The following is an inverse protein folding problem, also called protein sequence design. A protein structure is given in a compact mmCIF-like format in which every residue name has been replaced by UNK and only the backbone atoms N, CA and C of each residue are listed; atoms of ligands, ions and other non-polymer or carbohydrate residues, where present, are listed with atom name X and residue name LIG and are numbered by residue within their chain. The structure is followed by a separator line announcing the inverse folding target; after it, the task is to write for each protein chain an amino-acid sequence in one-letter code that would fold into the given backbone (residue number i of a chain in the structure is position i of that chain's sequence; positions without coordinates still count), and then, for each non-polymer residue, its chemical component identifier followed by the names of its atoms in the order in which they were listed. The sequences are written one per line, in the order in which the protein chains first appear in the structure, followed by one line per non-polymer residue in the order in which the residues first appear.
data_IF_245542514270
#
_entry.id   IF_245542514270
#
_cell.length_a   1.000
_cell.length_b   1.000
_cell.length_c   1.000
_cell.angle_alpha   90.00
_cell.angle_beta   90.00
_cell.angle_gamma   90.00
#
_symmetry.space_group_name_H-M   'P 1'
#
loop_
_entity.id
_entity.type
_entity.pdbx_description
1 polymer ?
#
# COMPACT_ATOMS: atom_id res chain seq x y z
N UNK A 1 14.81 13.17 -18.84
CA UNK A 1 13.83 13.32 -17.99
C UNK A 1 13.96 12.91 -16.31
N UNK A 2 15.37 13.64 -15.65
CA UNK A 2 16.09 12.94 -14.63
C UNK A 2 15.68 11.78 -14.06
N UNK A 3 15.80 10.89 -14.31
CA UNK A 3 15.11 9.49 -14.11
C UNK A 3 16.65 8.68 -14.87
N UNK A 4 17.05 7.21 -13.26
CA UNK A 4 17.91 6.21 -14.58
C UNK A 4 17.51 5.05 -15.10
N UNK A 5 17.85 5.02 -15.90
CA UNK A 5 17.81 3.69 -17.00
C UNK A 5 18.94 2.51 -16.32
N UNK A 6 17.81 1.44 -15.85
CA UNK A 6 19.22 0.19 -15.48
C UNK A 6 19.15 -0.99 -16.37
N UNK A 7 19.97 -1.35 -17.08
CA UNK A 7 19.48 -2.38 -17.93
C UNK A 7 19.81 -3.72 -17.64
N UNK A 8 19.65 -4.50 -17.44
CA UNK A 8 19.78 -6.05 -17.16
C UNK A 8 19.81 -6.79 -18.47
N UNK A 9 21.47 -7.15 -18.56
CA UNK A 9 21.99 -7.96 -19.76
C UNK A 9 21.21 -9.87 -19.51
N UNK A 10 21.51 -9.90 -18.56
CA UNK A 10 21.33 -11.95 -18.50
C UNK A 10 19.89 -11.54 -18.31
N UNK A 11 18.78 -10.78 -17.76
CA UNK A 11 17.48 -10.63 -17.92
C UNK A 11 16.89 -10.27 -19.28
N UNK A 12 17.72 -9.70 -19.97
CA UNK A 12 17.37 -8.59 -21.11
C UNK A 12 15.99 -7.46 -20.72
N UNK A 13 16.22 -7.27 -18.92
CA UNK A 13 15.44 -6.26 -18.78
C UNK A 13 15.74 -4.56 -18.69
N UNK A 14 14.76 -4.04 -19.31
CA UNK A 14 15.39 -2.19 -18.48
C UNK A 14 14.28 -1.91 -17.52
N UNK A 15 15.02 -1.27 -16.45
CA UNK A 15 14.29 -0.40 -15.46
C UNK A 15 14.15 0.93 -15.06
N UNK A 16 13.22 1.33 -14.69
CA UNK A 16 13.23 3.07 -15.00
C UNK A 16 13.15 3.14 -13.40
N UNK A 17 14.35 3.84 -12.35
CA UNK A 17 14.26 4.38 -11.77
C UNK A 17 14.34 5.69 -11.48
N UNK A 18 13.79 6.54 -10.45
CA UNK A 18 13.10 7.49 -10.02
C UNK A 18 12.19 8.23 -9.00
N UNK A 19 12.74 8.79 -8.55
CA UNK A 19 11.66 9.61 -6.96
C UNK A 19 10.07 10.26 -7.60
N UNK A 20 10.75 10.89 -8.39
CA UNK A 20 9.32 10.91 -9.30
C UNK A 20 8.54 10.36 -10.48
N UNK A 21 7.11 10.21 -10.24
CA UNK A 21 6.48 9.07 -11.09
C UNK A 21 6.07 9.35 -11.98
N UNK A 22 5.92 10.79 -12.48
CA UNK A 22 5.64 11.17 -13.41
C UNK A 22 6.31 11.29 -14.33
N UNK A 23 7.72 11.46 -13.76
CA UNK A 23 8.98 11.23 -15.00
C UNK A 23 9.27 10.49 -15.31
N UNK A 24 9.31 9.19 -14.16
CA UNK A 24 9.17 7.80 -14.56
C UNK A 24 8.01 6.85 -15.96
N UNK A 25 6.81 7.43 -15.39
CA UNK A 25 6.00 7.10 -16.37
C UNK A 25 6.23 7.98 -17.71
N UNK A 26 6.91 9.19 -17.80
CA UNK A 26 7.31 9.46 -19.30
C UNK A 26 8.50 8.64 -19.46
N UNK A 27 9.28 8.32 -18.97
CA UNK A 27 10.50 7.60 -19.57
C UNK A 27 9.91 6.23 -19.97
N UNK A 28 9.15 5.61 -19.49
CA UNK A 28 8.66 4.40 -20.01
C UNK A 28 7.63 4.75 -20.96
N UNK A 29 6.78 5.38 -20.97
CA UNK A 29 6.16 5.56 -22.48
C UNK A 29 6.90 6.05 -23.34
N UNK A 30 7.45 7.13 -23.45
CA UNK A 30 8.75 7.37 -24.24
C UNK A 30 9.60 6.20 -24.67
N UNK A 31 10.28 5.41 -24.01
CA UNK A 31 11.12 3.97 -24.20
C UNK A 31 9.94 3.15 -25.22
N UNK A 32 8.64 2.80 -24.06
CA UNK A 32 8.06 1.98 -25.68
C UNK A 32 7.12 2.46 -26.78
N UNK A 33 7.47 3.82 -27.16
CA UNK A 33 6.66 4.46 -28.14
C UNK A 33 8.66 4.30 -29.15
N UNK A 34 9.13 4.23 -28.81
CA UNK A 34 10.93 4.15 -29.09
C UNK A 34 11.11 2.57 -29.89
N UNK A 35 10.44 2.06 -28.82
CA UNK A 35 10.87 0.45 -29.23
C UNK A 35 9.88 -0.10 -30.33
N UNK A 36 8.43 0.65 -30.90
CA UNK A 36 8.13 0.22 -32.33
C UNK A 36 8.56 1.13 -33.40
N UNK A 37 9.36 2.44 -32.99
CA UNK A 37 9.61 3.13 -34.06
C UNK A 37 11.19 2.78 -34.77
N UNK A 38 11.38 2.50 -36.05
CA UNK A 38 12.58 1.54 -36.76
C UNK A 38 13.25 2.94 -37.00
N UNK A 39 13.30 3.85 -36.97
CA UNK A 39 14.50 4.75 -37.29
C UNK A 39 14.98 6.12 -36.13
N UNK A 40 15.27 5.14 -35.62
CA UNK A 40 16.02 6.47 -33.67
C UNK A 40 17.04 7.36 -34.42
N UNK A 41 16.82 8.55 -34.41
CA UNK A 41 17.89 9.64 -33.94
C UNK A 41 18.01 10.39 -33.01
N UNK A 42 19.05 10.98 -32.64
CA UNK A 42 18.57 11.97 -31.32
C UNK A 42 17.79 13.24 -31.64
N UNK A 43 17.23 13.73 -32.96
CA UNK A 43 16.05 14.29 -33.14
C UNK A 43 15.02 13.74 -33.12
N UNK A 44 14.92 12.69 -33.76
CA UNK A 44 13.27 12.02 -33.52
C UNK A 44 13.47 11.39 -32.02
N UNK A 45 14.38 11.20 -31.45
CA UNK A 45 14.18 10.63 -29.94
C UNK A 45 13.56 12.03 -29.11
N UNK A 46 14.34 13.09 -29.20
CA UNK A 46 13.34 14.45 -28.75
C UNK A 46 12.58 14.74 -29.03
N UNK A 47 11.79 14.81 -30.05
CA UNK A 47 10.57 14.95 -30.56
C UNK A 47 9.44 13.73 -30.39
N UNK A 48 9.77 12.50 -29.98
CA UNK A 48 9.05 11.69 -29.39
C UNK A 48 8.67 11.32 -27.50
N UNK A 49 9.65 12.81 -27.31
CA UNK A 49 9.87 12.67 -25.76
C UNK A 49 8.87 14.01 -25.61
N UNK A 50 8.86 14.75 -26.11
CA UNK A 50 8.42 16.25 -26.09
C UNK A 50 6.89 15.83 -26.44
N UNK A 51 6.61 14.93 -27.94
CA UNK A 51 5.14 14.82 -27.55
C UNK A 51 4.24 13.88 -26.83
N UNK A 52 5.10 12.68 -25.92
CA UNK A 52 4.56 11.73 -24.77
C UNK A 52 4.66 12.67 -23.22
N UNK A 53 5.44 13.50 -23.51
CA UNK A 53 5.18 14.75 -22.21
C UNK A 53 3.52 15.26 -22.71
N UNK A 54 3.44 15.89 -23.81
CA UNK A 54 2.48 16.27 -23.82
C UNK A 54 0.57 16.08 -24.14
N UNK A 55 1.08 14.39 -24.08
CA UNK A 55 -0.02 13.43 -24.26
C UNK A 55 -0.25 12.91 -22.79
N UNK A 56 0.77 12.86 -22.05
CA UNK A 56 0.95 12.85 -20.36
C UNK A 56 0.05 13.92 -20.03
N UNK A 57 0.53 14.95 -19.96
CA UNK A 57 0.23 16.36 -19.06
C UNK A 57 -1.11 16.27 -19.45
N UNK A 58 -1.53 15.86 -20.67
CA UNK A 58 -3.26 15.93 -21.38
C UNK A 58 -3.98 15.04 -20.30
N UNK A 59 -3.16 13.74 -19.79
CA UNK A 59 -4.37 12.63 -19.53
C UNK A 59 -3.80 13.12 -17.50
N UNK A 60 -3.06 13.94 -16.72
CA UNK A 60 -3.41 14.41 -15.75
C UNK A 60 -3.71 15.40 -15.94
N UNK A 61 -4.54 15.92 -16.42
CA UNK A 61 -5.51 17.42 -16.52
C UNK A 61 -7.06 16.80 -16.74
N UNK A 62 -7.24 15.39 -17.86
CA UNK A 62 -8.09 14.40 -18.04
C UNK A 62 -8.52 14.15 -16.60
N UNK A 63 -7.64 13.41 -15.74
CA UNK A 63 -7.75 12.55 -14.52
C UNK A 63 -8.45 13.65 -13.35
N UNK A 64 -7.46 14.79 -13.49
CA UNK A 64 -8.05 15.72 -12.76
C UNK A 64 -9.73 15.94 -12.69
N UNK A 65 -9.78 16.71 -14.23
CA UNK A 65 -11.37 16.72 -14.43
C UNK A 65 -11.92 15.99 -13.93
N UNK A 66 -11.88 14.63 -14.45
CA UNK A 66 -12.33 13.46 -13.66
C UNK A 66 -12.89 13.16 -12.72
N UNK A 67 -11.55 13.88 -11.46
CA UNK A 67 -11.54 13.27 -10.18
C UNK A 67 -13.05 14.57 -9.69
N UNK A 68 -12.12 16.00 -9.76
CA UNK A 68 -13.54 16.60 -9.41
C UNK A 68 -14.89 16.11 -9.88
N UNK A 69 -15.41 15.83 -10.93
CA UNK A 69 -16.52 15.68 -11.31
C UNK A 69 -16.81 14.18 -10.90
N UNK A 70 -16.33 13.40 -10.81
CA UNK A 70 -16.85 12.56 -10.12
C UNK A 70 -17.39 12.61 -8.35
N UNK A 71 -16.26 13.32 -7.67
CA UNK A 71 -16.57 13.30 -6.47
C UNK A 71 -17.84 15.13 -6.25
N UNK A 72 -18.16 15.11 -7.51
CA UNK A 72 -19.21 16.60 -7.38
C UNK A 72 -18.29 17.63 -6.41
N UNK A 73 -17.23 18.00 -7.00
CA UNK A 73 -16.16 19.78 -6.39
C UNK A 73 -16.24 19.96 -7.24
N UNK A 74 -17.33 21.09 -6.68
CA UNK A 74 -17.36 22.76 -7.20
C UNK A 74 -16.31 23.34 -7.11
N UNK A 75 -16.00 24.60 -8.61
CA UNK A 75 -14.72 25.52 -7.48
C UNK A 75 -13.42 24.95 -7.11
N UNK A 76 -12.74 23.85 -7.83
CA UNK A 76 -11.80 23.72 -7.51
C UNK A 76 -10.52 23.93 -8.25
N UNK A 77 -9.51 24.57 -7.70
CA UNK A 77 -8.02 25.31 -8.79
C UNK A 77 -7.75 24.03 -9.51
N UNK A 78 -7.58 25.18 -10.53
CA UNK A 78 -7.05 24.13 -11.82
C UNK A 78 -5.34 23.29 -11.02
N UNK A 79 -4.78 23.89 -10.68
CA UNK A 79 -3.49 23.63 -10.03
C UNK A 79 -3.84 22.17 -9.15
N UNK A 80 -4.42 22.11 -8.24
CA UNK A 80 -5.53 21.35 -7.23
C UNK A 80 -5.88 19.89 -8.37
N UNK A 81 -6.53 20.13 -9.56
CA UNK A 81 -6.99 19.15 -10.24
C UNK A 81 -5.67 18.49 -11.20
N UNK A 82 -4.81 19.58 -11.04
CA UNK A 82 -3.37 18.90 -11.84
C UNK A 82 -2.81 17.46 -10.86
N UNK A 83 -2.55 18.48 -9.58
CA UNK A 83 -1.74 17.47 -9.03
C UNK A 83 -2.69 16.20 -8.18
N UNK A 84 -3.93 16.47 -8.08
CA UNK A 84 -4.89 15.06 -8.01
C UNK A 84 -4.80 14.26 -9.70
N UNK A 85 -4.37 14.92 -10.24
CA UNK A 85 -4.23 14.00 -11.23
C UNK A 85 -3.34 13.05 -12.12
N UNK A 86 -1.81 13.70 -10.89
CA UNK A 86 -0.68 13.38 -10.97
C UNK A 86 -0.46 11.85 -10.09
N UNK A 87 -1.54 11.94 -9.12
CA UNK A 87 -1.69 10.92 -8.05
C UNK A 87 -1.73 9.48 -9.22
N UNK A 88 -2.15 9.25 -10.28
CA UNK A 88 -3.32 8.35 -11.22
C UNK A 88 -1.35 7.34 -11.13
N UNK A 89 -0.59 8.28 -10.67
CA UNK A 89 1.25 7.31 -11.60
C UNK A 89 1.82 7.15 -9.89
N UNK A 90 1.40 7.91 -8.84
CA UNK A 90 1.69 7.36 -7.70
C UNK A 90 1.42 6.09 -7.29
N UNK A 91 2.00 4.93 -6.53
CA UNK A 91 1.68 4.27 -5.38
C UNK A 91 2.47 4.01 -4.13
N UNK A 92 1.13 4.17 -3.58
CA UNK A 92 0.95 3.70 -1.84
C UNK A 92 1.15 2.40 -1.76
N UNK A 93 1.84 1.32 -0.57
CA UNK A 93 1.73 0.16 -0.59
C UNK A 93 0.81 -0.83 -1.83
N UNK A 94 1.28 -0.61 -2.34
CA UNK A 94 0.53 -1.56 -4.27
C UNK A 94 -0.65 -0.77 -4.30
N UNK A 95 -1.15 0.22 -3.79
CA UNK A 95 -2.80 0.96 -3.91
C UNK A 95 -2.32 2.10 -4.78
N UNK A 96 -2.86 2.19 -6.01
CA UNK A 96 -2.73 3.31 -6.55
C UNK A 96 -3.80 4.78 -6.09
N UNK A 97 -2.99 5.57 -5.95
CA UNK A 97 -3.37 6.82 -4.70
C UNK A 97 -4.29 8.02 -5.34
N UNK A 98 -4.23 7.78 -6.85
CA UNK A 98 -5.56 8.17 -7.33
C UNK A 98 -6.90 8.05 -6.81
N UNK A 99 -7.17 6.18 -6.81
CA UNK A 99 -7.78 5.99 -6.91
C UNK A 99 -8.23 5.96 -5.05
N UNK A 100 -7.45 5.87 -4.43
CA UNK A 100 -7.64 5.80 -3.35
C UNK A 100 -8.03 6.72 -2.46
N UNK A 101 -7.78 7.90 -3.01
CA UNK A 101 -8.01 9.62 -3.04
C UNK A 101 -9.69 9.84 -3.34
N UNK A 102 -9.89 9.25 -4.21
CA UNK A 102 -11.10 8.90 -5.12
C UNK A 102 -12.19 8.25 -3.95
N UNK A 103 -11.38 7.25 -3.67
CA UNK A 103 -12.72 6.57 -2.52
C UNK A 103 -13.12 7.25 -0.97
N UNK A 104 -11.50 7.72 -0.60
CA UNK A 104 -11.70 8.20 0.82
C UNK A 104 -12.78 9.35 0.43
N UNK A 105 -12.77 10.28 -0.81
CA UNK A 105 -13.85 11.01 -0.53
C UNK A 105 -15.14 10.49 -0.92
N UNK A 106 -15.46 9.74 -1.56
CA UNK A 106 -16.68 8.75 -1.37
C UNK A 106 -17.12 8.28 0.35
N UNK A 107 -16.44 7.77 0.97
CA UNK A 107 -16.63 7.23 2.09
C UNK A 107 -16.68 8.37 3.37
N UNK A 108 -15.87 9.46 3.03
CA UNK A 108 -15.61 10.69 3.89
C UNK A 108 -16.96 11.30 3.80
N UNK A 109 -17.56 11.35 2.62
CA UNK A 109 -18.56 12.22 1.79
C UNK A 109 -20.00 11.22 2.83
N UNK A 110 -20.57 10.07 2.89
CA UNK A 110 -20.89 9.16 3.06
C UNK A 110 -21.35 9.13 4.78
N UNK A 111 -19.87 9.27 5.46
CA UNK A 111 -19.71 8.97 6.59
C UNK A 111 -20.39 10.39 7.23
N UNK A 112 -20.13 11.64 6.15
CA UNK A 112 -20.58 13.20 6.82
C UNK A 112 -22.12 13.05 7.26
N UNK A 113 -22.70 12.70 5.57
CA UNK A 113 -24.19 12.37 5.16
C UNK A 113 -24.53 12.25 6.78
N UNK A 114 -24.58 10.56 6.67
CA UNK A 114 -25.28 9.94 8.09
C UNK A 114 -24.60 10.28 9.40
N UNK A 115 -24.03 11.20 9.44
CA UNK A 115 -23.89 12.10 10.79
C UNK A 115 -24.32 13.55 10.89
N UNK A 116 -25.07 13.93 9.52
CA UNK A 116 -25.82 15.30 9.60
C UNK A 116 -24.84 16.56 8.83
N UNK A 117 -23.72 15.67 8.66
CA UNK A 117 -22.63 16.54 8.19
C UNK A 117 -23.04 17.37 7.09
N UNK A 118 -21.96 18.26 6.36
CA UNK A 118 -21.66 18.04 5.06
C UNK A 118 -21.33 17.42 4.19
N UNK A 119 -21.95 16.60 3.32
CA UNK A 119 -21.80 15.52 2.27
C UNK A 119 -20.64 16.03 1.50
N UNK A 120 -20.95 17.68 0.98
CA UNK A 120 -20.11 18.22 -0.06
C UNK A 120 -18.41 18.31 0.84
N UNK A 121 -18.18 18.42 2.14
CA UNK A 121 -16.65 19.15 2.87
C UNK A 121 -16.51 17.84 2.99
N UNK A 122 -17.16 16.41 3.15
CA UNK A 122 -16.91 15.28 3.80
C UNK A 122 -15.97 15.11 2.16
N UNK A 123 -16.85 14.33 1.37
CA UNK A 123 -15.94 14.33 -0.04
C UNK A 123 -14.60 15.08 -0.21
N UNK A 124 -14.73 16.46 -0.19
CA UNK A 124 -13.81 17.89 -0.48
C UNK A 124 -12.20 17.28 0.54
N UNK A 125 -12.68 16.91 1.44
CA UNK A 125 -11.60 16.94 2.77
C UNK A 125 -11.30 15.54 2.66
N UNK A 126 -11.86 14.36 2.02
CA UNK A 126 -11.59 12.84 1.96
C UNK A 126 -10.94 12.77 0.50
N UNK A 127 -11.30 13.20 -0.65
CA UNK A 127 -10.66 13.51 -2.01
C UNK A 127 -9.67 14.09 -1.48
N UNK A 128 -8.57 15.14 -0.67
CA UNK A 128 -7.60 16.20 -0.90
C UNK A 128 -6.47 15.58 -0.01
N UNK A 129 -7.26 14.81 1.43
CA UNK A 129 -6.02 14.14 2.01
C UNK A 129 -5.02 13.82 1.59
N UNK A 130 -4.73 12.94 0.85
CA UNK A 130 -3.49 12.59 0.69
C UNK A 130 -2.58 13.28 -0.68
N UNK A 131 -3.05 14.28 -0.98
CA UNK A 131 -2.96 15.32 -2.29
C UNK A 131 -1.35 15.81 -1.80
N UNK A 132 -0.64 15.78 -1.14
CA UNK A 132 1.07 16.08 -0.67
C UNK A 132 1.75 15.15 -1.09
N UNK A 133 1.27 13.39 -1.28
CA UNK A 133 1.55 12.32 -1.69
C UNK A 133 2.15 13.03 -3.70
N UNK A 134 1.68 13.77 -3.94
CA UNK A 134 2.45 14.18 -5.55
C UNK A 134 3.56 14.78 -5.09
N UNK A 135 3.69 15.46 -4.49
CA UNK A 135 4.72 16.75 -4.06
C UNK A 135 5.85 16.23 -3.08
N UNK A 136 5.75 15.13 -2.54
CA UNK A 136 6.86 14.51 -1.09
C UNK A 136 8.18 14.44 -1.60
N UNK A 137 8.04 14.19 -2.85
CA UNK A 137 9.99 13.97 -3.35
C UNK A 137 10.35 15.60 -3.42
N UNK A 138 9.96 16.75 -3.33
CA UNK A 138 9.94 17.98 -3.91
C UNK A 138 10.49 18.95 -2.65
N UNK A 139 9.40 18.45 -1.62
CA UNK A 139 9.41 19.49 -0.39
C UNK A 139 9.64 18.45 0.66
N UNK A 140 10.77 18.95 1.54
CA UNK A 140 11.28 18.04 2.90
C UNK A 140 9.57 18.32 3.62
N UNK A 141 8.77 17.19 4.39
CA UNK A 141 7.70 16.99 5.94
C UNK A 141 6.93 15.96 5.23
N UNK A 142 5.80 16.29 6.44
CA UNK A 142 4.57 15.08 6.00
C UNK A 142 4.04 14.99 5.07
N UNK A 143 3.24 14.55 3.93
CA UNK A 143 2.06 14.87 3.34
C UNK A 143 1.43 15.27 3.69
N UNK A 144 0.60 15.20 4.52
CA UNK A 144 -0.44 15.82 4.82
C UNK A 144 0.15 17.20 5.26
N UNK A 145 0.79 17.60 5.97
CA UNK A 145 1.13 19.02 6.14
C UNK A 145 1.36 20.04 4.59
N UNK A 146 2.78 18.67 3.86
CA UNK A 146 2.61 19.24 2.65
C UNK A 146 1.12 19.69 1.54
N UNK A 147 0.65 19.32 1.85
CA UNK A 147 -0.99 18.55 1.23
C UNK A 147 -2.20 19.73 1.66
N UNK A 148 -1.86 20.24 2.95
CA UNK A 148 -2.62 20.67 3.54
C UNK A 148 -1.92 22.29 3.34
N UNK A 149 -0.76 22.77 3.12
CA UNK A 149 -0.23 24.07 2.78
C UNK A 149 -0.81 24.31 1.40
N UNK A 150 -0.89 23.50 0.34
CA UNK A 150 -0.76 23.30 -1.13
C UNK A 150 -2.20 23.89 -0.78
N UNK A 151 -3.36 23.52 -0.83
CA UNK A 151 -4.84 23.64 -0.88
C UNK A 151 -5.17 25.05 -0.33
N UNK A 152 -4.43 25.24 1.13
CA UNK A 152 -4.77 26.33 1.68
C UNK A 152 -4.13 27.48 0.86
N UNK A 153 -2.98 27.61 -0.27
CA UNK A 153 -2.37 28.66 -1.20
C UNK A 153 -3.00 28.59 -2.18
N UNK A 154 -4.18 27.37 -2.50
CA UNK A 154 -5.00 27.71 -3.46
C UNK A 154 -6.34 27.62 -3.45
N UNK A 155 -6.97 28.34 -2.14
CA UNK A 155 -8.11 29.15 -1.76
C UNK A 155 -8.99 28.05 -1.12
N UNK A 156 -8.13 26.95 -0.74
CA UNK A 156 -9.78 25.90 0.41
C UNK A 156 -10.11 26.74 1.19
N UNK A 157 -11.10 26.51 2.18
CA UNK A 157 -11.05 26.33 3.29
C UNK A 157 -11.04 25.97 4.22
N UNK A 158 -10.50 26.78 5.22
CA UNK A 158 -9.96 26.34 6.42
C UNK A 158 -10.15 25.21 7.36
N UNK A 159 -11.51 25.02 7.14
CA UNK A 159 -11.99 23.24 7.93
C UNK A 159 -11.76 22.13 7.28
N UNK A 160 -11.53 22.44 5.61
CA UNK A 160 -10.77 21.21 4.25
C UNK A 160 -9.61 21.01 5.13
N UNK A 161 -8.66 22.55 4.67
CA UNK A 161 -7.06 22.59 5.29
C UNK A 161 -7.20 21.71 6.39
N UNK A 162 -7.39 21.89 7.35
CA UNK A 162 -7.36 21.15 9.00
C UNK A 162 -7.78 20.04 8.72
N UNK A 163 -8.74 19.67 7.96
CA UNK A 163 -9.27 18.03 8.20
C UNK A 163 -8.19 17.12 7.04
N UNK A 164 -7.15 18.19 5.96
CA UNK A 164 -6.50 17.48 5.15
C UNK A 164 -4.90 17.10 6.07
N UNK A 165 -4.67 18.60 7.64
CA UNK A 165 -3.79 18.66 7.38
C UNK A 165 -3.38 17.73 9.41
N UNK A 166 -4.57 16.91 9.91
CA UNK A 166 -4.68 16.32 11.10
C UNK A 166 -5.38 14.53 10.71
N UNK A 167 -5.01 14.56 9.75
CA UNK A 167 -5.33 13.31 9.01
C UNK A 167 -4.13 12.48 9.15
N UNK A 168 -3.07 12.55 9.69
CA UNK A 168 -1.91 11.70 9.83
C UNK A 168 -1.69 12.06 11.64
N UNK A 169 -2.48 12.96 12.28
CA UNK A 169 -2.10 13.46 13.70
C UNK A 169 -1.24 14.30 14.16
N UNK A 170 -0.55 15.19 12.73
CA UNK A 170 0.53 15.89 12.48
C UNK A 170 0.35 17.55 13.18
N UNK A 171 -0.92 17.34 13.15
CA UNK A 171 -1.92 18.49 13.52
C UNK A 171 -2.68 17.71 14.57
N UNK A 172 -3.44 18.63 15.50
CA UNK A 172 -4.23 17.62 16.29
C UNK A 172 -5.70 17.72 15.79
N UNK A 173 -6.77 16.45 15.45
CA UNK A 173 -7.89 16.67 15.05
C UNK A 173 -8.73 17.41 16.15
N UNK A 174 -9.71 18.64 15.73
CA UNK A 174 -10.28 19.47 16.41
C UNK A 174 -11.40 19.26 15.69
N UNK A 175 -11.88 18.62 14.69
CA UNK A 175 -12.86 18.61 14.13
C UNK A 175 -13.97 17.40 14.00
N UNK A 176 -14.74 17.12 13.97
CA UNK A 176 -15.59 15.77 13.25
C UNK A 176 -15.13 15.54 11.78
N UNK A 177 -15.05 16.05 10.94
CA UNK A 177 -14.81 16.65 9.58
C UNK A 177 -13.24 15.38 9.92
N UNK A 178 -12.29 16.06 10.51
CA UNK A 178 -10.99 15.44 10.34
C UNK A 178 -10.74 14.15 11.25
N UNK A 179 -12.12 13.68 11.94
CA UNK A 179 -11.89 12.44 13.04
C UNK A 179 -12.56 11.68 11.34
N UNK A 180 -14.00 12.29 10.37
CA UNK A 180 -14.25 11.47 9.36
C UNK A 180 -13.35 10.90 8.39
N UNK A 181 -12.35 11.61 7.41
CA UNK A 181 -11.35 11.67 7.03
C UNK A 181 -10.35 10.73 7.37
N UNK A 182 -9.92 10.57 8.63
CA UNK A 182 -8.87 9.20 9.32
C UNK A 182 -9.65 8.05 9.18
N UNK A 183 -11.24 7.78 9.46
CA UNK A 183 -12.17 6.95 9.33
C UNK A 183 -12.10 6.30 8.14
N UNK A 184 -12.55 7.54 7.28
CA UNK A 184 -12.38 7.01 5.57
C UNK A 184 -11.10 6.16 4.95
N UNK A 185 -9.94 7.01 5.18
CA UNK A 185 -8.39 6.33 4.81
C UNK A 185 -8.44 4.92 5.20
N UNK A 186 -8.46 4.90 6.59
CA UNK A 186 -8.59 3.32 7.37
C UNK A 186 -9.38 2.55 6.51
N UNK A 187 -10.53 2.87 6.60
CA UNK A 187 -11.48 1.65 5.65
C UNK A 187 -10.91 1.56 3.97
N UNK A 188 -10.75 2.77 3.39
CA UNK A 188 -10.34 2.34 2.54
C UNK A 188 -8.88 1.66 2.29
N UNK A 189 -7.68 2.05 3.02
CA UNK A 189 -6.80 1.05 3.12
C UNK A 189 -6.86 -0.21 3.86
N UNK A 190 -7.50 -0.12 4.70
CA UNK A 190 -8.41 -1.95 5.51
C UNK A 190 -8.94 -2.56 4.39
N UNK A 191 -9.55 -2.92 4.01
CA UNK A 191 -10.32 -3.40 2.49
C UNK A 191 -9.58 -4.33 1.98
N UNK A 192 -10.01 -5.68 1.72
CA UNK A 192 -9.46 -7.23 1.55
C UNK A 192 -9.01 -7.00 -0.37
N UNK A 193 -7.68 -7.07 -0.03
CA UNK A 193 -6.82 -7.05 -1.59
C UNK A 193 -5.88 -5.07 -1.68
N UNK A 194 -6.54 -4.39 -1.01
CA UNK A 194 -6.45 -2.89 -1.11
C UNK A 194 -4.50 -2.90 -1.17
N UNK A 195 -4.11 -3.45 -0.37
CA UNK A 195 -2.63 -3.85 0.18
C UNK A 195 -2.53 -4.86 -0.50
N UNK A 196 -2.02 -5.38 -1.41
CA UNK A 196 -1.76 -6.76 -1.82
C UNK A 196 -0.43 -7.45 -1.57
N UNK A 197 0.88 -6.51 -1.58
CA UNK A 197 2.23 -6.46 -1.03
C UNK A 197 2.11 -7.29 0.48
N UNK A 198 1.24 -7.50 1.33
CA UNK A 198 1.56 -7.57 2.21
C UNK A 198 0.81 -9.29 2.84
N UNK A 199 -0.57 -9.66 1.85
CA UNK A 199 -0.98 -10.66 2.29
C UNK A 199 0.03 -12.05 1.47
N UNK A 200 0.40 -11.87 0.52
CA UNK A 200 1.32 -13.03 -0.39
C UNK A 200 2.34 -13.69 0.68
N UNK A 201 3.07 -12.45 0.96
CA UNK A 201 4.57 -12.25 1.85
C UNK A 201 4.15 -12.80 3.18
N UNK A 202 2.95 -12.79 3.65
CA UNK A 202 2.69 -13.19 5.14
C UNK A 202 1.73 -14.58 4.77
N UNK A 203 1.31 -15.25 3.91
CA UNK A 203 0.88 -16.27 3.41
C UNK A 203 2.40 -17.04 3.73
N UNK A 204 2.86 -16.64 2.48
CA UNK A 204 4.21 -17.55 2.29
C UNK A 204 4.97 -17.55 3.73
N UNK A 205 5.36 -16.69 4.55
CA UNK A 205 5.95 -16.65 5.47
C UNK A 205 5.17 -17.32 6.66
N UNK A 206 3.77 -17.95 6.49
CA UNK A 206 3.15 -19.02 7.52
C UNK A 206 3.40 -20.32 6.89
N UNK A 207 3.27 -20.50 5.21
CA UNK A 207 3.74 -21.98 4.57
C UNK A 207 4.94 -22.16 4.94
N UNK A 208 5.82 -20.64 4.87
CA UNK A 208 7.35 -21.70 5.63
C UNK A 208 7.57 -21.70 6.77
N UNK A 209 7.00 -21.23 7.66
CA UNK A 209 6.78 -21.95 9.58
C UNK A 209 6.60 -22.97 9.73
N UNK A 210 5.11 -23.61 8.94
CA UNK A 210 4.82 -24.69 8.39
C UNK A 210 5.46 -25.62 7.58
N UNK A 211 6.09 -25.67 6.92
CA UNK A 211 7.19 -26.46 6.03
C UNK A 211 8.26 -26.80 7.34
N UNK A 212 8.87 -25.80 7.58
CA UNK A 212 9.82 -25.88 8.74
C UNK A 212 9.57 -26.86 9.64
N UNK A 213 8.35 -26.72 10.68
CA UNK A 213 7.87 -27.56 11.26
C UNK A 213 7.45 -28.76 11.06
N UNK A 214 6.69 -29.18 10.13
CA UNK A 214 6.26 -30.01 9.65
C UNK A 214 6.89 -31.22 9.03
N UNK A 215 8.88 -30.75 8.81
CA UNK A 215 9.88 -31.81 8.21
C UNK A 215 10.18 -32.23 9.24
N UNK A 216 10.01 -32.82 10.59
CA UNK A 216 10.48 -33.70 11.60
C UNK A 216 9.25 -34.63 11.72
N UNK A 217 10.17 -35.97 11.31
CA UNK A 217 9.31 -37.34 11.15
C UNK A 217 8.08 -37.46 12.49
N UNK A 218 9.09 -36.88 13.32
CA UNK A 218 7.75 -37.02 14.92
C UNK A 218 6.57 -36.27 14.76
N UNK A 219 6.47 -34.86 13.78
CA UNK A 219 5.33 -34.09 13.49
C UNK A 219 4.46 -34.97 13.23
N UNK A 220 3.17 -34.49 13.96
CA UNK A 220 1.99 -34.92 13.02
C UNK A 220 0.69 -34.04 12.39
N UNK A 221 1.13 -33.03 13.07
CA UNK A 221 0.31 -31.90 13.19
C UNK A 221 0.83 -30.84 13.16
N UNK A 222 0.63 -29.59 12.86
CA UNK A 222 1.11 -28.04 12.89
C UNK A 222 0.03 -26.78 12.64
N UNK A 223 0.42 -26.11 13.83
CA UNK A 223 -0.81 -25.08 13.93
C UNK A 223 0.99 -24.20 14.00
N UNK A 224 0.12 -22.66 13.14
CA UNK A 224 0.68 -21.63 13.10
C UNK A 224 -0.27 -20.30 14.30
N UNK A 225 -0.02 -19.86 15.22
CA UNK A 225 -1.11 -19.02 15.81
C UNK A 225 -0.53 -18.04 16.09
N UNK A 226 -1.38 -16.88 16.10
CA UNK A 226 -0.83 -15.53 16.83
C UNK A 226 0.04 -15.05 16.12
N UNK A 227 -0.59 -14.85 14.53
CA UNK A 227 -0.18 -14.11 13.59
C UNK A 227 1.07 -14.47 13.03
N UNK A 228 1.80 -16.23 13.51
CA UNK A 228 2.88 -16.30 13.36
C UNK A 228 3.96 -16.66 14.21
N UNK A 229 3.34 -15.87 15.19
CA UNK A 229 4.53 -15.68 16.90
C UNK A 229 4.01 -16.73 17.62
N UNK A 230 3.25 -17.55 18.00
CA UNK A 230 3.45 -18.95 17.77
C UNK A 230 3.23 -20.16 17.03
N UNK A 231 4.43 -20.96 16.86
CA UNK A 231 4.46 -22.72 16.20
C UNK A 231 3.90 -23.52 17.34
N UNK A 232 2.95 -23.97 17.68
CA UNK A 232 2.77 -25.48 17.99
C UNK A 232 2.60 -26.55 17.05
N UNK A 233 3.36 -27.65 17.11
CA UNK A 233 3.31 -28.79 16.82
C UNK A 233 2.76 -29.98 17.72
N UNK A 234 2.29 -31.16 16.87
CA UNK A 234 1.16 -32.11 17.85
C UNK A 234 1.93 -33.47 17.47
N UNK A 235 2.68 -34.00 18.68
CA UNK A 235 3.49 -35.34 17.98
C UNK A 235 2.41 -36.71 19.02
N UNK A 236 3.01 -37.90 18.44
CA UNK A 236 1.91 -38.81 19.30
C UNK A 236 2.74 -39.31 20.82
N UNK A 237 1.68 -38.82 21.80
CA UNK A 237 1.99 -39.30 22.99
C UNK A 237 2.54 -40.84 22.95
N UNK A 238 2.62 -41.61 22.59
CA UNK A 238 2.73 -43.33 22.63
C UNK A 238 4.15 -43.34 22.18
N UNK A 239 4.71 -42.81 20.96
CA UNK A 239 5.92 -42.92 20.47
C UNK A 239 6.86 -41.95 20.62
N UNK A 240 6.67 -40.97 21.27
CA UNK A 240 7.61 -38.98 21.63
C UNK A 240 7.17 -39.51 23.08
N UNK A 241 8.39 -39.23 23.99
CA UNK A 241 9.29 -39.50 25.53
C UNK A 241 9.04 -38.12 26.09
N UNK A 242 8.75 -37.46 26.92
CA UNK A 242 8.90 -36.47 27.50
C UNK A 242 10.56 -35.46 27.46
N UNK A 243 11.54 -36.17 27.67
CA UNK A 243 12.94 -35.66 26.75
C UNK A 243 12.77 -35.55 25.45
N UNK A 244 12.51 -36.01 24.60
CA UNK A 244 12.90 -35.96 23.37
C UNK A 244 11.38 -35.47 22.72
N UNK A 245 10.60 -34.45 23.42
CA UNK A 245 9.42 -33.65 22.53
C UNK A 245 10.41 -32.40 23.17
N UNK A 246 10.85 -32.53 24.45
CA UNK A 246 11.63 -31.09 25.15
C UNK A 246 12.53 -30.57 24.06
N UNK A 247 13.64 -32.14 23.41
CA UNK A 247 14.41 -31.58 22.73
C UNK A 247 14.25 -31.35 21.38
N UNK A 248 12.89 -31.65 20.44
CA UNK A 248 12.15 -31.71 19.45
C UNK A 248 11.79 -29.98 19.17
N UNK A 249 11.32 -29.23 20.26
CA UNK A 249 10.95 -27.49 20.38
C UNK A 249 11.42 -27.52 20.24
N UNK A 250 13.29 -27.66 21.35
CA UNK A 250 14.42 -26.68 20.56
C UNK A 250 15.00 -26.94 19.22
N UNK A 251 14.96 -28.21 18.73
CA UNK A 251 15.25 -28.43 16.97
C UNK A 251 14.86 -27.37 16.00
N UNK A 252 13.57 -27.62 16.05
CA UNK A 252 12.07 -27.13 15.53
C UNK A 252 12.75 -25.38 15.77
N UNK A 253 12.63 -25.01 16.70
CA UNK A 253 13.19 -23.32 17.23
C UNK A 253 14.27 -22.85 16.20
N UNK A 254 15.50 -23.78 16.33
CA UNK A 254 16.59 -23.48 15.80
C UNK A 254 16.21 -23.90 14.04
N UNK A 255 15.50 -24.59 13.77
CA UNK A 255 15.44 -24.65 12.26
C UNK A 255 14.53 -23.57 11.93
N UNK A 256 13.43 -23.17 12.20
CA UNK A 256 13.08 -21.62 11.96
C UNK A 256 13.98 -20.77 11.70
N UNK A 257 14.80 -20.43 13.32
CA UNK A 257 15.50 -19.37 12.91
C UNK A 257 16.42 -19.39 11.81
N UNK A 258 17.17 -20.53 11.52
CA UNK A 258 18.10 -20.40 10.18
C UNK A 258 17.24 -20.57 8.87
N UNK A 259 16.54 -20.87 8.77
CA UNK A 259 15.43 -20.88 7.51
C UNK A 259 14.42 -19.99 7.32
N UNK A 260 13.78 -19.16 8.78
CA UNK A 260 12.57 -18.35 8.38
C UNK A 260 13.26 -16.67 8.49
N UNK A 261 13.18 -16.06 7.94
CA UNK A 261 12.89 -14.60 8.14
C UNK A 261 11.78 -13.70 8.70
N UNK A 262 11.88 -13.96 10.01
CA UNK A 262 10.53 -13.15 10.96
C UNK A 262 11.15 -12.43 11.87
N UNK A 263 10.54 -11.39 11.91
CA UNK A 263 10.88 -10.05 12.93
C UNK A 263 10.39 -10.47 14.37
N UNK A 264 11.14 -10.50 15.20
CA UNK A 264 11.15 -10.90 16.57
C UNK A 264 10.99 -12.29 16.87
N UNK A 265 10.22 -12.57 18.31
CA UNK A 265 10.82 -13.93 19.11
C UNK A 265 9.60 -14.68 18.41
N UNK A 266 9.97 -16.31 18.15
CA UNK A 266 8.56 -16.94 18.10
C UNK A 266 8.84 -18.11 18.97
N UNK A 267 7.45 -18.64 19.33
CA UNK A 267 7.29 -19.42 20.28
C UNK A 267 6.95 -20.74 19.89
N UNK A 268 7.81 -21.64 20.31
CA UNK A 268 7.40 -23.10 19.58
C UNK A 268 7.12 -23.85 20.94
N UNK A 269 5.60 -24.53 20.62
CA UNK A 269 5.16 -25.46 21.38
C UNK A 269 5.06 -26.91 21.53
N UNK A 270 5.81 -27.63 21.86
CA UNK A 270 5.14 -28.96 21.36
C UNK A 270 4.37 -30.14 22.77
N UNK A 271 3.22 -30.18 21.81
CA UNK A 271 2.16 -30.86 22.91
C UNK A 271 1.93 -32.20 22.58
N UNK A 272 2.00 -33.20 23.07
CA UNK A 272 2.40 -34.31 23.38
C UNK A 272 0.47 -34.71 23.42
N UNK A 273 0.16 -35.38 22.43
CA UNK A 273 -1.53 -36.06 22.21
C UNK A 273 -1.77 -37.24 22.86
N UNK A 274 -2.45 -37.55 23.41
CA UNK A 274 -2.90 -39.31 23.63
C UNK A 274 -4.79 -39.05 23.42
N UNK A 275 -4.87 -40.18 22.40
CA UNK A 275 -6.51 -39.62 22.72
C UNK A 275 -7.43 -41.33 23.06
N UNK A 276 -8.03 -41.15 23.99
CA UNK A 276 -8.85 -42.14 24.39
C UNK A 276 -9.94 -42.46 23.83
N UNK A 277 -10.34 -43.29 22.83
CA UNK A 277 -11.98 -43.80 22.22
C UNK A 277 -13.10 -44.66 22.71
N UNK A 278 -13.76 -44.15 22.93
CA UNK A 278 -14.66 -45.44 23.66
C UNK A 278 -15.84 -45.15 22.49
N UNK A 279 -16.68 -46.19 22.28
CA UNK A 279 -17.94 -45.94 21.57
C UNK A 279 -18.93 -46.70 22.08
N UNK A 280 -20.35 -46.07 22.67
CA UNK A 280 -21.16 -46.11 23.02
C UNK A 280 -22.37 -46.99 22.39
N UNK A 281 -22.75 -48.05 22.58
CA UNK A 281 -24.06 -48.36 21.88
C UNK A 281 -25.08 -48.16 22.41
#
# INVERSE_FOLDING_TARGET
CGVDLIFDEKNMTLSVSGFDPVRRELARASMEKMMHDKDLNPQRIESLIEKTKKDLFKKIRKSGETFAKELHLENMSPEIKNTMGALMYRYSFSQNQYFHCTEVGYLCGMLSSELGLSLKDGRRAGGLHDIGKSMDHSIDGGHAVIGADFIEKHGEAEHIVHAVRAHHFDETPSTELAYLVIAADAISGARPGARRSTANTYMQKMEDLEVAASSFQEVIDTLILSAGREVRVHVDGEKVKDLEAMHLSKKIAQKIERDCSYPGTIKVTVVRKTQAVEYAK
#
